data_IF_375930125484
#
_entry.id   IF_375930125484
#
_cell.length_a   1.000
_cell.length_b   1.000
_cell.length_c   1.000
_cell.angle_alpha   90.00
_cell.angle_beta   90.00
_cell.angle_gamma   90.00
#
_symmetry.space_group_name_H-M   'P 1'
#
loop_
_entity.id
_entity.type
_entity.pdbx_description
1 polymer ?
#
# COMPACT_ATOMS: atom_id res chain seq x y z
N UNK A 1 -17.56 23.72 -17.59
CA UNK A 1 -15.26 24.32 -17.57
C UNK A 1 -15.31 22.61 -17.02
N UNK A 2 -14.33 21.98 -17.59
CA UNK A 2 -13.77 21.17 -17.56
C UNK A 2 -12.39 21.87 -16.39
N UNK A 3 -12.39 21.35 -14.98
CA UNK A 3 -11.91 21.70 -14.07
C UNK A 3 -9.87 21.11 -14.38
N UNK A 4 -9.00 21.75 -14.14
CA UNK A 4 -7.97 21.37 -14.60
C UNK A 4 -7.55 19.96 -13.96
N UNK A 5 -7.13 19.02 -14.66
CA UNK A 5 -6.98 17.73 -13.67
C UNK A 5 -5.49 17.39 -12.89
N UNK A 6 -6.29 18.35 -12.16
CA UNK A 6 -4.71 18.56 -10.67
C UNK A 6 -5.11 17.10 -9.50
N UNK A 7 -4.85 16.36 -9.97
CA UNK A 7 -5.26 15.25 -8.86
C UNK A 7 -4.14 14.42 -8.44
N UNK A 8 -3.79 14.57 -7.26
CA UNK A 8 -2.85 13.54 -6.61
C UNK A 8 -2.26 11.98 -7.45
N UNK A 9 -3.08 11.56 -8.39
CA UNK A 9 -2.82 10.31 -8.91
C UNK A 9 -1.67 10.25 -8.78
N UNK A 10 -0.84 11.18 -9.47
CA UNK A 10 0.78 11.04 -9.80
C UNK A 10 1.62 10.55 -8.43
N UNK A 11 1.02 10.98 -7.10
CA UNK A 11 1.66 10.90 -5.58
C UNK A 11 0.99 9.19 -5.33
N UNK A 12 -0.42 9.00 -5.80
CA UNK A 12 -0.57 7.43 -5.54
C UNK A 12 -0.45 6.25 -6.37
N UNK A 13 0.04 6.54 -7.52
CA UNK A 13 0.62 5.83 -8.68
C UNK A 13 2.13 5.72 -7.96
N UNK A 14 3.00 6.35 -7.26
CA UNK A 14 4.40 6.38 -6.94
C UNK A 14 4.20 5.36 -5.76
N UNK A 15 3.17 5.88 -4.38
CA UNK A 15 3.03 5.20 -3.05
C UNK A 15 2.25 3.80 -3.58
N UNK A 16 1.67 3.52 -4.65
CA UNK A 16 1.29 2.01 -5.44
C UNK A 16 2.18 1.29 -5.61
N UNK A 17 3.05 1.77 -6.17
CA UNK A 17 4.58 0.48 -7.35
C UNK A 17 5.59 0.97 -5.88
N UNK A 18 5.88 2.03 -5.20
CA UNK A 18 6.74 1.67 -3.91
C UNK A 18 6.39 0.43 -2.97
N UNK A 19 5.00 0.67 -2.74
CA UNK A 19 5.02 -0.02 -1.68
C UNK A 19 4.33 -1.89 -2.49
N UNK A 20 3.91 -1.62 -3.71
CA UNK A 20 3.94 -2.79 -3.99
C UNK A 20 5.40 -3.56 -4.68
N UNK A 21 6.14 -2.66 -4.69
CA UNK A 21 7.94 -3.44 -4.93
C UNK A 21 8.32 -3.83 -3.73
N UNK A 22 7.38 -3.08 -2.05
CA UNK A 22 7.98 -3.78 -1.05
C UNK A 22 7.70 -4.78 -0.83
N UNK A 23 6.48 -5.02 -1.22
CA UNK A 23 5.59 -6.25 -0.71
C UNK A 23 6.16 -7.48 -1.84
N UNK A 24 6.58 -7.29 -2.95
CA UNK A 24 7.36 -8.08 -4.18
C UNK A 24 8.46 -8.23 -3.24
N UNK A 25 9.01 -7.70 -2.96
CA UNK A 25 10.73 -7.75 -2.06
C UNK A 25 10.64 -8.46 -0.94
N UNK A 26 9.39 -8.74 -0.11
CA UNK A 26 9.18 -9.20 1.37
C UNK A 26 8.27 -10.72 1.14
N UNK A 27 7.97 -10.59 0.04
CA UNK A 27 6.93 -12.42 -0.73
C UNK A 27 8.59 -13.04 -1.10
N UNK A 28 9.42 -12.79 -2.15
CA UNK A 28 10.07 -13.04 -2.35
C UNK A 28 11.29 -13.44 -0.86
N UNK A 29 11.41 -12.89 0.05
CA UNK A 29 12.17 -13.15 0.86
C UNK A 29 11.90 -14.05 2.20
N UNK A 30 10.69 -14.30 2.07
CA UNK A 30 9.61 -15.15 2.64
C UNK A 30 9.95 -16.80 1.44
N UNK A 31 10.33 -16.67 0.56
CA UNK A 31 10.28 -17.98 -0.01
C UNK A 31 11.62 -18.98 0.50
N UNK A 32 10.56 -20.15 1.07
CA UNK A 32 12.05 -21.42 1.44
C UNK A 32 12.41 -21.71 0.25
N UNK A 33 13.47 -20.81 -0.46
CA UNK A 33 14.13 -21.14 -1.08
C UNK A 33 15.42 -20.88 -0.90
N UNK A 34 16.67 -21.80 -1.63
CA UNK A 34 18.36 -21.13 -1.41
C UNK A 34 17.74 -19.97 -2.33
N UNK A 35 18.94 -18.53 -1.76
CA UNK A 35 18.34 -17.43 -2.34
C UNK A 35 20.37 -17.10 -3.03
N UNK A 36 19.90 -17.29 -4.25
CA UNK A 36 21.53 -17.27 -4.40
C UNK A 36 21.99 -15.50 -4.23
N UNK A 37 23.85 -15.05 -4.24
CA UNK A 37 23.64 -14.27 -3.48
C UNK A 37 23.66 -12.82 -4.73
N UNK A 38 23.26 -13.42 -5.96
CA UNK A 38 22.94 -12.06 -7.05
C UNK A 38 21.94 -11.64 -6.88
N UNK A 39 20.45 -12.32 -6.45
CA UNK A 39 19.62 -11.74 -5.79
C UNK A 39 18.94 -10.67 -4.87
N UNK A 40 20.20 -11.21 -3.89
CA UNK A 40 20.25 -10.03 -2.76
C UNK A 40 20.68 -8.46 -3.32
N UNK A 41 21.33 -8.71 -4.42
CA UNK A 41 22.05 -7.12 -4.89
C UNK A 41 20.89 -6.94 -5.39
N UNK A 42 19.98 -7.25 -6.45
CA UNK A 42 18.27 -6.86 -6.73
C UNK A 42 17.61 -6.48 -6.17
N UNK A 43 17.42 -7.23 -4.95
CA UNK A 43 16.27 -6.53 -4.03
C UNK A 43 17.19 -5.31 -3.34
N UNK A 44 18.35 -5.59 -2.94
CA UNK A 44 19.10 -3.99 -2.08
C UNK A 44 18.87 -2.42 -3.55
N UNK A 45 18.77 -2.92 -4.42
CA UNK A 45 18.38 -2.21 -5.83
C UNK A 45 17.64 -1.82 -5.98
N UNK A 46 16.23 -2.49 -6.11
CA UNK A 46 14.73 -2.38 -5.62
C UNK A 46 14.43 -1.17 -4.49
N UNK A 47 14.88 -1.63 -3.23
CA UNK A 47 14.81 -1.29 -2.29
C UNK A 47 15.24 0.39 -2.06
N UNK A 48 16.85 0.56 -2.90
CA UNK A 48 16.71 1.75 -3.07
C UNK A 48 16.14 2.45 -4.07
N UNK A 49 15.57 1.84 -5.11
CA UNK A 49 15.36 2.58 -6.17
C UNK A 49 13.81 3.56 -5.62
N UNK A 50 13.19 2.26 -4.67
CA UNK A 50 11.74 2.68 -4.26
C UNK A 50 12.46 4.07 -3.09
N UNK A 51 12.82 3.73 -2.48
CA UNK A 51 13.54 4.60 -1.04
C UNK A 51 13.64 6.47 -1.89
N UNK A 52 14.72 6.39 -3.17
CA UNK A 52 14.87 7.21 -4.20
C UNK A 52 13.33 7.85 -4.48
N UNK A 53 12.58 7.22 -5.05
CA UNK A 53 11.41 7.18 -5.53
C UNK A 53 10.65 8.71 -4.60
N UNK A 54 10.31 7.61 -3.33
CA UNK A 54 10.04 8.35 -2.12
C UNK A 54 10.21 9.91 -1.76
N UNK A 55 11.67 9.72 -1.88
CA UNK A 55 12.43 10.90 -1.78
C UNK A 55 12.75 12.05 -2.59
N UNK A 56 12.44 11.63 -4.50
CA UNK A 56 12.08 12.27 -5.36
C UNK A 56 10.55 13.30 -5.19
N UNK A 57 9.66 12.32 -4.73
CA UNK A 57 8.26 12.42 -4.42
C UNK A 57 7.92 13.86 -3.20
N UNK A 58 8.83 13.61 -2.45
CA UNK A 58 9.14 14.89 -1.40
C UNK A 58 9.70 16.15 -2.17
N UNK A 59 10.40 16.40 -2.90
CA UNK A 59 10.90 17.06 -3.49
C UNK A 59 10.33 17.93 -4.86
N UNK A 60 9.30 17.27 -5.58
CA UNK A 60 8.75 17.18 -6.53
C UNK A 60 7.31 18.61 -5.96
N UNK A 61 7.26 19.40 -6.74
CA UNK A 61 6.19 20.44 -6.24
C UNK A 61 4.58 19.03 -5.99
N UNK A 62 3.69 19.28 -4.96
CA UNK A 62 2.89 18.66 -4.95
C UNK A 62 1.90 18.86 -5.58
N UNK A 63 0.69 17.81 -6.06
CA UNK A 63 -0.55 18.37 -6.83
C UNK A 63 -1.23 18.62 -5.82
N UNK A 64 -1.98 19.75 -6.14
CA UNK A 64 -3.06 19.93 -5.77
C UNK A 64 -4.10 19.19 -5.50
N UNK A 65 -4.33 18.81 -4.08
CA UNK A 65 -5.97 18.25 -4.16
C UNK A 65 -7.06 19.23 -4.26
N UNK A 66 -7.89 18.44 -5.20
CA UNK A 66 -9.26 18.89 -5.68
C UNK A 66 -10.18 18.92 -4.96
N UNK A 67 -11.35 19.19 -4.72
CA UNK A 67 -12.49 18.68 -3.84
C UNK A 67 -12.96 17.19 -4.06
N UNK A 68 -12.92 16.78 -5.47
CA UNK A 68 -13.02 14.99 -5.75
C UNK A 68 -12.00 14.27 -4.98
N UNK A 69 -10.73 14.65 -5.28
CA UNK A 69 -9.54 14.12 -4.57
C UNK A 69 -9.83 13.85 -2.93
N UNK A 70 -9.85 14.78 -2.24
CA UNK A 70 -10.25 14.73 -0.78
C UNK A 70 -11.44 13.82 -0.82
N UNK A 71 -12.73 13.53 -1.60
CA UNK A 71 -13.86 12.84 -1.06
C UNK A 71 -13.14 11.36 -1.48
N UNK A 72 -12.84 11.13 -2.78
CA UNK A 72 -12.03 10.00 -3.40
C UNK A 72 -11.32 9.11 -2.07
N UNK A 73 -10.42 10.04 -1.53
CA UNK A 73 -9.70 9.75 -0.40
C UNK A 73 -10.37 9.19 0.85
N UNK A 74 -11.09 9.99 1.10
CA UNK A 74 -11.77 9.75 2.37
C UNK A 74 -12.57 8.29 2.41
N UNK A 75 -13.16 8.04 1.26
CA UNK A 75 -13.70 6.92 0.73
C UNK A 75 -12.90 5.53 0.94
N UNK A 76 -11.51 5.81 0.25
CA UNK A 76 -10.81 4.68 0.07
C UNK A 76 -9.71 4.29 1.54
N UNK A 77 -10.31 5.39 2.65
CA UNK A 77 -9.38 5.46 4.30
C UNK A 77 -10.66 4.73 4.65
N UNK A 78 -11.79 5.04 4.15
CA UNK A 78 -13.03 4.58 4.98
C UNK A 78 -13.47 2.87 4.96
N UNK A 79 -12.83 2.92 3.29
CA UNK A 79 -13.13 1.08 3.09
C UNK A 79 -12.10 0.16 3.94
N UNK A 80 -10.55 1.13 3.84
CA UNK A 80 -9.32 0.69 4.77
C UNK A 80 -9.81 0.29 5.68
N UNK A 81 -10.57 0.81 6.66
CA UNK A 81 -10.44 0.82 8.17
C UNK A 81 -11.22 0.20 8.46
N UNK A 82 -12.63 0.13 7.63
CA UNK A 82 -13.74 -0.65 7.75
C UNK A 82 -13.44 -2.63 7.58
N UNK A 83 -12.23 -2.71 6.24
CA UNK A 83 -11.64 -3.84 6.12
C UNK A 83 -10.66 -4.13 7.72
N UNK A 84 -9.88 -2.85 7.81
CA UNK A 84 -9.65 -3.56 9.96
C UNK A 84 -10.38 -4.21 10.31
N UNK A 85 -11.37 -3.38 10.78
CA UNK A 85 -12.68 -3.36 12.05
C UNK A 85 -13.15 -5.16 11.07
N UNK A 86 -13.64 -5.80 10.06
CA UNK A 86 -14.05 -6.86 9.99
C UNK A 86 -12.52 -7.65 10.19
N UNK A 87 -11.60 -7.51 9.69
CA UNK A 87 -10.04 -8.42 10.37
C UNK A 87 -10.28 -8.55 12.07
N UNK A 88 -10.09 -7.09 12.80
CA UNK A 88 -10.17 -7.67 14.01
C UNK A 88 -11.41 -8.53 14.63
N UNK A 89 -12.12 -8.17 13.98
CA UNK A 89 -13.80 -9.21 14.59
C UNK A 89 -13.44 -10.58 13.92
N UNK A 90 -12.81 -10.87 12.89
CA UNK A 90 -12.33 -12.15 12.60
C UNK A 90 -11.25 -12.52 13.78
N UNK A 91 -10.75 -11.99 13.95
CA UNK A 91 -9.59 -12.60 15.04
C UNK A 91 -10.09 -12.70 16.27
N UNK A 92 -10.76 -11.53 17.02
CA UNK A 92 -11.50 -12.02 18.19
C UNK A 92 -12.60 -13.23 18.03
N UNK A 93 -12.96 -13.44 17.14
CA UNK A 93 -13.96 -14.58 16.77
C UNK A 93 -13.46 -16.03 17.46
N UNK A 94 -11.70 -15.59 16.32
CA UNK A 94 -11.17 -17.04 16.46
C UNK A 94 -10.75 -17.15 17.77
N UNK A 95 -10.22 -16.12 18.78
CA UNK A 95 -9.50 -16.21 19.70
C UNK A 95 -10.69 -16.58 21.05
N UNK A 96 -11.74 -16.40 21.00
CA UNK A 96 -12.33 -16.57 21.61
C UNK A 96 -13.32 -18.43 21.32
N UNK A 97 -12.92 -18.70 20.14
CA UNK A 97 -13.13 -20.26 19.55
C UNK A 97 -11.75 -20.80 20.62
N UNK A 98 -10.98 -20.42 21.21
CA UNK A 98 -10.00 -20.81 21.71
C UNK A 98 -8.75 -21.24 20.51
N UNK A 99 -8.89 -20.78 18.99
CA UNK A 99 -7.46 -20.62 18.48
C UNK A 99 -6.74 -19.90 18.78
N UNK A 100 -5.28 -20.85 19.15
CA UNK A 100 -4.20 -20.44 19.24
C UNK A 100 -3.77 -19.16 18.26
N UNK A 101 -3.87 -18.18 18.26
CA UNK A 101 -3.16 -17.49 17.19
C UNK A 101 -1.73 -16.57 17.35
N UNK A 102 -0.66 -17.04 16.76
CA UNK A 102 0.66 -16.97 16.63
C UNK A 102 0.65 -15.59 15.29
N UNK A 103 1.13 -14.02 15.25
CA UNK A 103 1.35 -13.35 14.66
C UNK A 103 2.54 -13.04 14.75
N UNK A 104 3.36 -13.10 13.63
CA UNK A 104 4.41 -12.75 13.45
C UNK A 104 4.69 -11.42 13.25
N UNK A 105 5.97 -10.55 13.31
CA UNK A 105 6.18 -9.08 12.89
C UNK A 105 6.08 -9.21 11.36
N UNK A 106 6.58 -10.26 10.64
CA UNK A 106 6.46 -9.81 9.14
C UNK A 106 4.95 -10.17 9.01
N UNK A 107 4.12 -11.09 9.48
CA UNK A 107 2.52 -11.19 9.44
C UNK A 107 2.41 -9.57 9.70
N UNK A 108 2.54 -8.72 10.49
CA UNK A 108 2.38 -7.75 10.63
C UNK A 108 2.22 -7.03 9.40
N UNK A 109 4.12 -6.73 9.51
CA UNK A 109 4.37 -5.89 8.05
C UNK A 109 3.60 -5.92 6.57
N UNK A 110 3.51 -7.53 6.20
CA UNK A 110 2.43 -7.72 4.76
C UNK A 110 1.11 -7.35 4.89
N UNK A 111 0.42 -7.04 6.08
CA UNK A 111 -0.52 -6.43 6.60
C UNK A 111 -0.48 -4.55 6.26
N UNK A 112 0.42 -4.27 6.62
CA UNK A 112 0.41 -2.42 6.28
C UNK A 112 0.40 -3.05 4.84
N UNK A 113 1.86 -3.13 4.09
CA UNK A 113 2.03 -3.58 2.51
C UNK A 113 0.54 -3.13 1.98
N UNK A 114 0.01 -4.75 2.51
CA UNK A 114 -1.57 -4.70 1.94
C UNK A 114 -2.65 -3.91 1.76
N UNK A 115 -2.45 -2.94 2.74
CA UNK A 115 -3.37 -1.87 3.38
C UNK A 115 -3.21 -0.75 2.29
N UNK A 116 -1.52 -0.17 2.28
CA UNK A 116 -1.15 0.48 1.51
C UNK A 116 -1.15 0.50 0.01
N UNK A 117 -1.34 -0.96 -0.25
CA UNK A 117 -1.54 -0.94 -2.05
C UNK A 117 -2.81 -1.34 -2.10
N UNK A 118 -3.93 -1.44 -1.23
CA UNK A 118 -5.41 -1.17 -1.19
C UNK A 118 -5.88 0.07 -1.42
N UNK A 119 -5.29 1.24 -0.05
CA UNK A 119 -5.73 2.27 -0.26
C UNK A 119 -5.42 3.52 -1.83
N UNK A 120 -4.18 2.89 -1.71
CA UNK A 120 -3.84 3.63 -2.90
C UNK A 120 -4.83 3.12 -4.50
N UNK A 121 -4.43 1.42 -4.58
CA UNK A 121 -5.46 1.22 -5.83
C UNK A 121 -6.62 1.63 -5.58
N UNK A 122 -7.51 1.09 -5.23
CA UNK A 122 -8.78 2.16 -4.47
C UNK A 122 -9.38 3.60 -4.96
N UNK A 123 -8.16 4.37 -4.41
CA UNK A 123 -8.10 5.79 -4.70
C UNK A 123 -7.98 6.08 -5.94
N UNK A 124 -6.75 5.18 -6.94
CA UNK A 124 -6.92 5.54 -8.29
C UNK A 124 -7.72 5.01 -9.16
N UNK A 125 -8.79 3.88 -8.39
CA UNK A 125 -10.00 3.12 -8.79
C UNK A 125 -11.13 5.00 -9.26
N UNK A 126 -11.58 4.92 -7.69
CA UNK A 126 -12.18 6.29 -7.86
C UNK A 126 -12.02 7.50 -8.73
N UNK A 127 -10.85 7.65 -8.86
CA UNK A 127 -10.37 8.93 -9.79
C UNK A 127 -10.95 8.52 -11.39
N UNK A 128 -9.98 7.05 -11.76
CA UNK A 128 -10.77 6.58 -13.13
C UNK A 128 -12.14 6.35 -13.14
N UNK A 129 -12.32 5.75 -12.29
CA UNK A 129 -13.83 5.47 -12.66
C UNK A 129 -15.11 6.19 -11.81
N UNK A 130 -15.18 6.58 -10.53
CA UNK A 130 -15.82 7.29 -9.98
C UNK A 130 -16.16 8.80 -10.92
N UNK A 131 -17.39 8.92 -10.24
CA UNK A 131 -17.75 10.60 -10.78
C UNK A 131 -17.54 11.59 -10.39
#
# INVERSE_FOLDING_TARGET
MKLPRLSIVRSKQVELICTGTIGALLLYAGLPIEKPAWTMLFVMLFALLAGLGIVLEVLIPKEKSDERARKNEAQADALVFNLVYIAAAVVTLLTLGEVSLSITSTEVIYCFVAMGILRSGVFLYYERFGE
#
